data_IF_163269373999
#
_entry.id   IF_163269373999
#
_cell.length_a   1.000
_cell.length_b   1.000
_cell.length_c   1.000
_cell.angle_alpha   90.00
_cell.angle_beta   90.00
_cell.angle_gamma   90.00
#
_symmetry.space_group_name_H-M   'P 1'
#
loop_
_entity.id
_entity.type
_entity.pdbx_description
1 polymer ?
#
# COMPACT_ATOMS: atom_id res chain seq x y z
N UNK A 1 -0.01 2.10 34.13
CA UNK A 1 -1.84 2.15 34.42
C UNK A 1 -2.06 0.78 35.44
N UNK A 2 -2.66 0.83 36.70
CA UNK A 2 -3.22 -0.18 37.52
C UNK A 2 -4.46 -1.04 36.54
N UNK A 3 -4.55 -2.03 36.40
CA UNK A 3 -5.20 -3.54 35.81
C UNK A 3 -6.69 -2.74 36.02
N UNK A 4 -7.12 -2.35 37.55
CA UNK A 4 -8.26 -1.94 37.97
C UNK A 4 -8.78 -0.56 36.63
N UNK A 5 -7.86 0.31 36.77
CA UNK A 5 -8.02 1.46 35.36
C UNK A 5 -7.94 1.42 33.95
N UNK A 6 -7.60 -0.20 33.64
CA UNK A 6 -7.46 -0.48 32.31
C UNK A 6 -9.00 -1.29 32.50
N UNK A 7 -9.70 -1.64 32.64
CA UNK A 7 -10.94 -2.33 32.37
C UNK A 7 -11.93 -1.20 32.67
N UNK A 8 -11.74 0.16 33.31
CA UNK A 8 -12.92 1.60 32.81
C UNK A 8 -12.24 2.37 31.62
N UNK A 9 -11.31 1.74 30.96
CA UNK A 9 -11.42 2.60 29.43
C UNK A 9 -11.71 2.17 28.42
N UNK A 10 -12.23 2.62 27.28
CA UNK A 10 -13.00 2.10 26.40
C UNK A 10 -12.46 1.41 25.13
N UNK A 11 -12.78 0.44 24.30
CA UNK A 11 -11.95 -0.70 23.81
C UNK A 11 -11.00 0.34 22.85
N UNK A 12 -11.67 1.36 21.70
CA UNK A 12 -11.39 2.49 21.03
C UNK A 12 -10.04 3.05 21.11
N UNK A 13 -9.96 3.44 22.97
CA UNK A 13 -8.93 3.91 23.13
C UNK A 13 -7.91 3.54 23.72
N UNK A 14 -8.01 2.57 24.18
CA UNK A 14 -7.69 1.10 24.96
C UNK A 14 -6.59 0.72 23.44
N UNK A 15 -7.41 0.44 22.01
CA UNK A 15 -6.70 0.11 20.74
C UNK A 15 -5.41 0.97 20.08
N UNK A 16 -5.86 2.52 20.34
CA UNK A 16 -5.55 4.21 19.97
C UNK A 16 -3.87 3.89 21.02
N UNK A 17 -4.39 3.53 21.93
CA UNK A 17 -2.97 3.49 22.90
C UNK A 17 -1.94 2.32 22.69
N UNK A 18 -2.63 1.24 22.26
CA UNK A 18 -1.62 0.09 21.60
C UNK A 18 -0.97 0.31 20.80
N UNK A 19 -1.97 1.04 20.01
CA UNK A 19 -0.78 1.18 18.41
C UNK A 19 -0.10 2.04 18.76
N UNK A 20 -0.40 3.36 19.31
CA UNK A 20 0.84 4.40 20.10
C UNK A 20 2.08 3.49 20.37
N UNK A 21 1.97 2.98 21.40
CA UNK A 21 2.81 2.00 22.19
C UNK A 21 3.74 1.09 21.48
N UNK A 22 3.13 0.13 20.75
CA UNK A 22 3.58 -0.94 20.40
C UNK A 22 4.05 -0.78 18.23
N UNK A 23 3.31 -0.08 17.57
CA UNK A 23 3.74 0.14 16.22
C UNK A 23 4.20 1.19 15.74
N UNK A 24 4.02 2.45 16.40
CA UNK A 24 4.65 3.50 16.00
C UNK A 24 6.18 3.63 16.25
N UNK A 25 7.25 3.60 15.17
CA UNK A 25 7.99 3.50 14.83
C UNK A 25 8.67 2.42 14.97
N UNK A 26 7.81 1.33 15.26
CA UNK A 26 8.23 -0.69 15.00
C UNK A 26 7.90 -0.46 13.39
N UNK A 27 6.97 -0.09 12.75
CA UNK A 27 6.40 -0.83 11.34
C UNK A 27 6.17 0.61 10.48
N UNK A 28 6.70 0.16 9.55
CA UNK A 28 6.15 0.99 8.20
C UNK A 28 4.86 2.18 8.30
N UNK A 29 5.60 3.32 7.32
CA UNK A 29 3.61 4.32 7.79
C UNK A 29 2.61 4.26 6.87
N UNK A 30 2.65 3.24 6.10
CA UNK A 30 1.51 2.73 5.41
C UNK A 30 1.00 2.12 5.71
N UNK A 31 1.64 1.07 6.80
CA UNK A 31 1.21 0.03 7.38
C UNK A 31 0.51 0.64 8.76
N UNK A 32 0.74 1.20 9.41
CA UNK A 32 0.32 2.18 10.93
C UNK A 32 -0.97 2.98 10.24
N UNK A 33 -0.56 3.24 9.04
CA UNK A 33 -2.15 4.27 8.32
C UNK A 33 -3.06 3.34 8.34
N UNK A 34 -3.11 1.85 8.56
CA UNK A 34 -4.22 1.03 8.31
C UNK A 34 -4.61 0.83 9.42
N UNK A 35 -3.79 0.57 11.07
CA UNK A 35 -4.31 0.40 12.17
C UNK A 35 -5.14 1.85 12.21
N UNK A 36 -4.90 3.42 12.26
CA UNK A 36 -5.39 4.53 12.67
C UNK A 36 -6.94 4.11 11.82
N UNK A 37 -6.78 3.89 10.61
CA UNK A 37 -7.82 3.58 9.88
C UNK A 37 -8.82 2.71 10.41
N UNK A 38 -8.78 1.68 11.26
CA UNK A 38 -9.03 0.77 11.88
C UNK A 38 -9.58 1.27 13.41
N UNK A 39 -9.21 2.09 14.00
CA UNK A 39 -9.13 2.56 14.96
C UNK A 39 -10.44 3.82 14.77
N UNK A 40 -10.51 4.56 13.78
CA UNK A 40 -11.00 5.53 13.14
C UNK A 40 -12.31 4.67 12.96
N UNK A 41 -12.73 3.08 12.52
CA UNK A 41 -13.87 2.25 12.35
C UNK A 41 -14.79 1.89 13.55
N UNK A 42 -13.22 1.31 14.57
CA UNK A 42 -13.95 1.11 15.66
C UNK A 42 -14.39 2.24 16.34
N UNK A 43 -14.18 3.52 16.71
CA UNK A 43 -14.78 4.49 17.20
C UNK A 43 -15.97 5.02 17.06
N UNK A 44 -16.41 4.26 15.52
CA UNK A 44 -17.71 4.55 15.14
C UNK A 44 -18.43 3.33 15.32
N UNK A 45 -18.30 2.31 15.45
CA UNK A 45 -19.04 1.02 15.25
C UNK A 45 -19.55 0.82 17.23
N UNK A 46 -18.15 0.87 18.21
CA UNK A 46 -18.80 0.81 19.49
C UNK A 46 -17.57 1.99 20.36
N UNK A 47 -18.31 3.19 20.33
CA UNK A 47 -17.75 4.36 20.90
C UNK A 47 -17.91 4.62 22.28
N UNK A 48 -18.69 3.80 23.16
CA UNK A 48 -19.07 3.41 24.22
C UNK A 48 -19.00 2.25 25.00
N UNK A 49 -17.87 1.24 23.90
CA UNK A 49 -17.31 -0.15 25.07
C UNK A 49 -16.83 0.12 26.05
N UNK A 50 -16.39 -0.33 26.97
CA UNK A 50 -15.34 -0.21 27.98
C UNK A 50 -15.02 -1.66 27.80
N UNK A 51 -13.75 -1.48 27.76
CA UNK A 51 -12.92 -2.97 28.45
C UNK A 51 -13.44 -4.02 29.17
N UNK A 52 -13.81 -3.93 30.15
CA UNK A 52 -14.59 -4.37 30.91
C UNK A 52 -15.70 -5.60 31.15
N UNK A 53 -16.45 -4.64 29.87
CA UNK A 53 -18.06 -5.13 29.12
C UNK A 53 -17.38 -5.89 27.73
N UNK A 54 -15.91 -6.40 27.36
CA UNK A 54 -15.90 -6.33 25.70
C UNK A 54 -15.39 -7.98 26.13
N UNK A 55 -16.30 -8.99 25.72
CA UNK A 55 -16.30 -10.00 25.06
C UNK A 55 -16.60 -10.44 23.69
N UNK A 56 -16.86 -12.12 23.51
CA UNK A 56 -17.02 -12.88 22.95
C UNK A 56 -18.46 -12.06 21.48
N UNK A 57 -19.52 -11.68 22.25
CA UNK A 57 -20.90 -11.51 22.09
C UNK A 57 -20.44 -9.51 21.11
N UNK A 58 -20.23 -9.00 22.34
CA UNK A 58 -19.24 -7.28 21.83
C UNK A 58 -18.97 -7.72 20.88
N UNK A 59 -17.90 -8.50 20.48
CA UNK A 59 -16.45 -8.56 19.47
C UNK A 59 -17.13 -9.13 18.06
N UNK A 60 -18.11 -10.09 18.42
CA UNK A 60 -18.89 -10.72 17.26
C UNK A 60 -20.18 -9.27 16.77
N UNK A 61 -20.37 -8.81 17.68
CA UNK A 61 -21.24 -7.16 17.18
C UNK A 61 -20.45 -6.22 16.36
N UNK A 62 -19.38 -6.26 16.71
CA UNK A 62 -18.15 -5.56 16.46
C UNK A 62 -17.84 -6.31 14.99
N UNK A 63 -17.73 -6.98 14.67
CA UNK A 63 -17.21 -7.10 13.05
C UNK A 63 -18.76 -7.22 12.40
N UNK A 64 -20.04 -7.53 12.75
CA UNK A 64 -20.73 -7.85 11.83
C UNK A 64 -21.29 -6.42 11.44
N UNK A 65 -21.48 -5.29 12.57
CA UNK A 65 -21.56 -4.09 12.03
C UNK A 65 -20.73 -3.46 10.82
N UNK A 66 -18.70 -3.93 10.64
CA UNK A 66 -18.35 -3.39 9.99
C UNK A 66 -18.59 -4.36 8.38
N UNK A 67 -18.98 -5.95 8.66
CA UNK A 67 -19.64 -6.76 7.59
C UNK A 67 -20.53 -6.05 6.75
N UNK A 68 -21.50 -4.94 7.34
CA UNK A 68 -22.71 -4.54 6.74
C UNK A 68 -22.36 -3.66 5.53
N UNK A 69 -21.36 -3.22 5.72
CA UNK A 69 -20.97 -2.34 4.53
C UNK A 69 -19.58 -2.83 3.78
N UNK A 70 -19.08 -3.69 4.51
CA UNK A 70 -17.42 -4.30 3.80
C UNK A 70 -17.68 -5.12 3.18
N UNK A 71 -16.53 -5.59 1.59
CA UNK A 71 -16.53 -6.80 1.59
C UNK A 71 -15.74 -7.94 2.76
N UNK A 72 -15.92 -9.13 2.64
CA UNK A 72 -15.61 -10.08 3.25
C UNK A 72 -14.12 -9.95 3.53
N UNK A 73 -12.92 -10.02 2.51
CA UNK A 73 -12.08 -9.73 2.65
C UNK A 73 -10.86 -8.42 3.34
N UNK A 74 -12.12 -7.27 2.97
CA UNK A 74 -11.91 -5.91 3.90
C UNK A 74 -12.45 -6.19 5.22
N UNK A 75 -13.22 -7.04 5.82
CA UNK A 75 -13.50 -7.59 7.07
C UNK A 75 -12.74 -8.69 7.67
N UNK A 76 -11.75 -9.43 6.99
CA UNK A 76 -11.22 -10.31 7.36
C UNK A 76 -9.53 -9.26 8.06
N UNK A 77 -9.63 -8.23 7.06
CA UNK A 77 -8.10 -7.56 7.56
C UNK A 77 -8.51 -6.31 8.74
N UNK A 78 -9.32 -5.84 8.75
CA UNK A 78 -10.13 -5.31 10.04
C UNK A 78 -10.19 -6.44 11.12
N UNK A 79 -10.65 -7.10 11.17
CA UNK A 79 -10.33 -8.59 12.30
C UNK A 79 -9.06 -8.60 12.36
N UNK A 80 -8.08 -8.62 11.60
CA UNK A 80 -6.35 -8.99 11.50
C UNK A 80 -5.47 -7.91 12.20
N UNK A 81 -6.43 -6.72 12.42
CA UNK A 81 -5.56 -5.07 12.31
C UNK A 81 -6.06 -4.82 13.95
N UNK A 82 -7.15 -5.62 14.46
CA UNK A 82 -7.75 -5.30 15.81
C UNK A 82 -7.50 -6.35 16.73
N UNK A 83 -7.01 -8.06 16.21
CA UNK A 83 -6.72 -8.75 16.89
C UNK A 83 -6.27 -8.63 17.21
N UNK A 84 -4.76 -8.55 17.38
CA UNK A 84 -3.39 -8.38 17.80
C UNK A 84 -3.37 -7.78 19.26
N UNK A 85 -4.29 -6.48 19.22
CA UNK A 85 -4.32 -5.51 20.24
C UNK A 85 -4.97 -6.48 21.35
N UNK A 86 -6.11 -7.59 21.06
CA UNK A 86 -7.58 -7.84 22.01
C UNK A 86 -6.19 -9.19 22.24
N UNK A 87 -5.78 -9.86 22.09
CA UNK A 87 -4.99 -11.02 22.49
C UNK A 87 -3.85 -10.56 23.69
N UNK A 88 -3.06 -9.34 23.20
CA UNK A 88 -2.47 -8.72 23.86
C UNK A 88 -2.85 -8.22 25.63
N UNK A 89 -3.96 -7.79 25.12
CA UNK A 89 -5.34 -7.42 25.98
C UNK A 89 -5.33 -8.43 26.95
N UNK A 90 -5.63 -9.85 26.54
CA UNK A 90 -5.88 -11.23 27.34
C UNK A 90 -4.71 -11.69 28.10
N UNK A 91 -3.32 -11.58 27.22
CA UNK A 91 -2.42 -12.13 27.96
C UNK A 91 -1.38 -11.09 28.98
N UNK A 92 -1.55 -9.96 28.74
CA UNK A 92 -1.50 -8.73 30.36
C UNK A 92 -2.36 -9.01 31.28
N UNK A 93 -3.59 -10.20 31.31
CA UNK A 93 -4.74 -10.10 32.24
C UNK A 93 -5.82 -9.31 32.26
N UNK A 94 -5.86 -7.91 31.11
CA UNK A 94 -6.98 -7.46 31.06
C UNK A 94 -8.02 -7.69 30.81
N UNK A 95 -8.05 -9.05 29.76
CA UNK A 95 -9.46 -9.90 29.35
C UNK A 95 -8.98 -10.92 30.00
N UNK A 96 -10.54 -11.58 30.90
CA UNK A 96 -10.30 -13.03 31.57
C UNK A 96 -10.64 -13.85 30.41
N UNK A 97 -10.78 -13.71 29.31
CA UNK A 97 -11.14 -14.55 27.96
C UNK A 97 -11.06 -13.97 26.85
N UNK A 98 -10.29 -14.45 25.71
CA UNK A 98 -10.12 -14.27 24.83
C UNK A 98 -11.39 -14.05 23.97
N UNK A 99 -11.97 -12.66 23.25
CA UNK A 99 -13.27 -12.35 22.82
C UNK A 99 -12.96 -12.59 21.11
N UNK A 100 -11.74 -12.92 20.49
CA UNK A 100 -11.77 -13.03 19.11
C UNK A 100 -12.36 -14.65 18.79
N UNK A 101 -12.05 -15.48 20.03
CA UNK A 101 -12.17 -17.12 19.63
C UNK A 101 -13.22 -17.47 19.45
N UNK A 102 -13.14 -17.97 17.89
CA UNK A 102 -13.98 -18.72 17.12
C UNK A 102 -15.15 -17.38 16.02
N UNK A 103 -14.28 -16.61 16.35
CA UNK A 103 -15.11 -14.96 15.68
C UNK A 103 -15.51 -15.38 14.10
N UNK A 104 -16.52 -15.41 13.88
CA UNK A 104 -17.66 -15.96 12.32
C UNK A 104 -16.90 -14.65 11.81
N UNK A 105 -16.15 -14.43 10.56
CA UNK A 105 -16.12 -13.40 9.83
C UNK A 105 -17.35 -13.54 8.74
N UNK A 106 -17.69 -12.70 8.65
CA UNK A 106 -18.79 -12.16 7.50
C UNK A 106 -18.27 -11.12 6.33
N UNK A 107 -19.11 -10.70 5.70
CA UNK A 107 -19.01 -9.88 4.83
C UNK A 107 -19.84 -9.31 3.74
N UNK A 108 -20.19 -8.34 3.06
CA UNK A 108 -21.09 -8.15 1.93
C UNK A 108 -20.48 -9.05 0.89
N UNK A 109 -21.51 -9.43 0.10
CA UNK A 109 -20.93 -10.12 -1.31
C UNK A 109 -20.03 -9.20 -2.33
N UNK A 110 -19.12 -9.75 -2.74
CA UNK A 110 -18.34 -8.60 -3.50
C UNK A 110 -19.21 -8.38 -4.72
N UNK A 111 -18.85 -6.81 -5.23
CA UNK A 111 -19.85 -6.43 -6.47
C UNK A 111 -18.92 -7.03 -7.43
N UNK A 112 -19.49 -7.08 -8.58
CA UNK A 112 -18.75 -7.55 -10.32
C UNK A 112 -17.79 -6.60 -10.35
N UNK A 113 -16.33 -7.19 -10.35
CA UNK A 113 -15.13 -7.05 -10.76
C UNK A 113 -14.98 -6.77 -11.87
N UNK A 114 -14.31 -5.36 -12.74
CA UNK A 114 -14.18 -5.68 -14.02
C UNK A 114 -12.73 -6.77 -14.41
N UNK A 115 -12.53 -7.05 -15.24
CA UNK A 115 -11.35 -7.63 -15.61
C UNK A 115 -10.38 -7.20 -16.05
N UNK A 116 -9.23 -7.77 -14.80
CA UNK A 116 -8.08 -6.47 -14.57
C UNK A 116 -6.94 -7.28 -15.37
N UNK A 117 -7.00 -7.34 -16.43
CA UNK A 117 -5.61 -8.02 -17.05
C UNK A 117 -6.31 -7.52 -18.50
N UNK A 118 -5.05 -7.52 -19.69
CA UNK A 118 -5.31 -7.51 -20.92
C UNK A 118 -4.89 -8.97 -21.73
N UNK A 119 -5.55 -9.32 -22.63
CA UNK A 119 -5.34 -10.48 -23.68
C UNK A 119 -4.50 -9.87 -24.72
N UNK A 120 -3.81 -10.88 -25.23
CA UNK A 120 -2.67 -10.48 -25.73
C UNK A 120 -2.67 -9.85 -26.80
N UNK A 121 -3.60 -10.02 -27.59
CA UNK A 121 -3.83 -8.72 -28.76
C UNK A 121 -4.39 -7.20 -28.62
N UNK A 122 -5.11 -7.39 -27.09
CA UNK A 122 -5.29 -6.33 -26.55
C UNK A 122 -3.95 -5.61 -25.84
N UNK A 123 -3.22 -6.06 -25.52
CA UNK A 123 -1.63 -5.57 -25.22
C UNK A 123 -1.11 -5.41 -26.17
N UNK A 124 -1.31 -5.71 -27.66
CA UNK A 124 -0.17 -5.42 -28.56
C UNK A 124 -0.93 -4.64 -28.86
N UNK A 125 -2.21 -4.40 -29.24
CA UNK A 125 -3.20 -2.97 -29.65
C UNK A 125 -2.62 -1.59 -28.83
N UNK A 126 -2.49 -1.97 -27.41
CA UNK A 126 -2.07 -0.64 -26.23
C UNK A 126 -0.55 -0.52 -27.02
N UNK A 127 0.27 -1.41 -26.74
CA UNK A 127 1.62 -0.63 -26.90
C UNK A 127 1.57 -0.34 -28.34
N UNK A 128 1.42 -0.94 -29.38
CA UNK A 128 1.35 -0.14 -30.78
C UNK A 128 0.58 1.16 -30.95
N UNK A 129 -0.55 1.48 -30.00
CA UNK A 129 -1.21 3.26 -30.15
C UNK A 129 -0.55 3.90 -28.94
N UNK A 130 0.76 3.79 -28.22
CA UNK A 130 1.77 4.66 -27.67
C UNK A 130 2.17 5.59 -28.41
N UNK A 131 2.47 6.74 -28.13
CA UNK A 131 3.61 7.61 -28.30
C UNK A 131 4.75 7.96 -27.90
N UNK A 132 5.80 7.46 -28.79
CA UNK A 132 7.11 7.95 -28.07
C UNK A 132 8.29 8.75 -28.37
N UNK A 133 7.22 9.92 -29.13
CA UNK A 133 8.15 10.97 -30.30
C UNK A 133 8.10 11.91 -29.36
N UNK A 134 7.49 12.14 -28.38
CA UNK A 134 7.52 13.40 -27.35
C UNK A 134 8.21 13.51 -26.08
N UNK A 135 9.87 12.80 -26.35
CA UNK A 135 10.83 12.77 -24.97
C UNK A 135 9.87 11.66 -24.04
N UNK A 136 10.56 11.22 -23.02
CA UNK A 136 10.33 10.95 -21.78
C UNK A 136 8.59 11.53 -21.46
N UNK A 137 8.17 10.06 -21.80
CA UNK A 137 6.50 10.63 -21.04
C UNK A 137 5.35 9.33 -20.34
N UNK A 138 4.57 9.28 -20.51
CA UNK A 138 3.96 8.19 -19.75
C UNK A 138 3.25 7.41 -20.65
N UNK A 139 3.50 7.68 -21.80
CA UNK A 139 3.65 6.02 -22.80
C UNK A 139 4.70 5.35 -22.73
N UNK A 140 6.04 5.80 -22.82
CA UNK A 140 7.25 5.36 -21.63
C UNK A 140 6.77 4.53 -20.50
N UNK A 141 6.78 4.91 -20.02
CA UNK A 141 6.04 4.61 -18.66
C UNK A 141 5.26 3.22 -18.94
N UNK A 142 3.88 2.92 -19.53
CA UNK A 142 3.17 2.30 -19.96
C UNK A 142 4.10 0.88 -20.36
N UNK A 143 4.78 1.31 -21.58
CA UNK A 143 5.72 0.43 -22.22
C UNK A 143 6.74 -0.31 -21.08
N UNK A 144 7.54 0.45 -20.72
CA UNK A 144 8.62 -0.33 -19.39
C UNK A 144 7.80 -0.93 -18.66
N UNK A 145 6.41 -1.06 -17.85
CA UNK A 145 5.80 -1.81 -17.34
C UNK A 145 5.15 -2.90 -18.15
N UNK A 146 4.88 -2.92 -19.72
CA UNK A 146 3.98 -3.67 -20.37
C UNK A 146 5.21 -5.07 -20.49
N UNK A 147 6.30 -4.68 -20.78
CA UNK A 147 7.40 -5.22 -21.22
C UNK A 147 8.22 -5.79 -20.32
N UNK A 148 8.27 -5.27 -19.11
CA UNK A 148 9.33 -5.71 -17.83
C UNK A 148 8.21 -6.60 -16.38
N UNK A 149 6.86 -6.44 -17.10
CA UNK A 149 5.84 -6.47 -15.40
C UNK A 149 6.56 -6.23 -14.30
N UNK A 150 7.39 -5.16 -14.34
CA UNK A 150 7.71 -4.51 -12.74
C UNK A 150 6.97 -3.64 -12.26
N UNK A 151 6.58 -3.95 -10.96
CA UNK A 151 5.43 -3.06 -10.05
C UNK A 151 5.67 -1.35 -10.30
N UNK A 152 4.57 -0.72 -10.14
CA UNK A 152 4.10 0.61 -10.53
C UNK A 152 5.20 1.24 -9.78
N UNK A 153 5.29 1.20 -8.32
CA UNK A 153 6.25 2.15 -7.43
C UNK A 153 8.11 1.83 -8.07
N UNK A 154 8.30 0.38 -8.96
CA UNK A 154 9.47 0.11 -9.43
C UNK A 154 9.76 1.40 -10.48
N UNK A 155 9.24 0.69 -11.27
CA UNK A 155 9.16 1.69 -12.26
C UNK A 155 9.29 3.08 -12.03
N UNK A 156 8.36 3.87 -11.06
CA UNK A 156 8.61 5.04 -10.65
C UNK A 156 9.81 5.74 -10.86
N UNK A 157 10.40 4.44 -9.91
CA UNK A 157 11.78 4.97 -9.21
C UNK A 157 13.07 4.76 -10.42
N UNK A 158 12.86 4.13 -11.25
CA UNK A 158 13.88 4.54 -12.42
C UNK A 158 14.57 5.92 -12.82
N UNK A 159 16.01 5.79 -12.52
CA UNK A 159 16.91 6.72 -13.09
C UNK A 159 17.80 5.87 -14.46
N UNK A 160 18.20 7.34 -14.91
CA UNK A 160 18.96 6.57 -16.20
C UNK A 160 20.27 5.78 -15.72
N UNK A 161 20.51 6.04 -14.58
CA UNK A 161 21.83 5.01 -14.10
C UNK A 161 21.02 3.34 -14.01
N UNK A 162 20.01 3.21 -13.39
CA UNK A 162 19.42 1.93 -13.81
C UNK A 162 19.77 1.10 -14.97
N UNK A 163 19.86 1.45 -16.24
CA UNK A 163 19.77 1.37 -17.20
C UNK A 163 21.38 0.65 -17.78
N UNK A 164 21.77 -0.62 -18.18
CA UNK A 164 22.87 -1.03 -18.25
C UNK A 164 22.69 -1.18 -20.16
N UNK A 165 22.78 -0.36 -20.83
CA UNK A 165 22.65 -0.72 -21.86
C UNK A 165 23.82 -1.70 -23.19
N UNK A 166 24.82 -1.96 -22.42
CA UNK A 166 25.58 -3.18 -22.96
C UNK A 166 24.83 -4.03 -23.08
N UNK A 167 24.68 -4.47 -21.62
CA UNK A 167 23.78 -5.96 -21.32
C UNK A 167 22.07 -5.95 -22.12
N UNK A 168 21.86 -4.94 -21.84
CA UNK A 168 20.64 -4.66 -22.51
C UNK A 168 19.29 -4.70 -20.88
N UNK A 169 20.27 -4.74 -19.80
CA UNK A 169 19.21 -4.76 -18.37
C UNK A 169 18.60 -3.16 -17.57
N UNK A 170 17.89 -4.00 -16.90
CA UNK A 170 17.53 -2.65 -16.02
C UNK A 170 17.58 -3.49 -14.68
N UNK A 171 18.03 -2.68 -13.87
CA UNK A 171 18.66 -2.67 -12.37
C UNK A 171 17.39 -2.16 -10.90
N UNK A 172 16.76 -3.24 -10.89
CA UNK A 172 15.69 -2.55 -9.96
C UNK A 172 16.15 -3.11 -8.91
N UNK A 173 15.95 -1.98 -7.73
CA UNK A 173 16.99 -1.92 -6.47
C UNK A 173 16.19 -0.88 -5.26
N UNK A 174 15.28 -0.35 -5.94
CA UNK A 174 14.07 0.60 -5.14
C UNK A 174 12.98 0.78 -5.93
N UNK A 175 12.37 1.58 -5.30
CA UNK A 175 10.95 2.10 -4.89
C UNK A 175 10.80 3.52 -4.50
N UNK A 176 9.34 4.06 -5.54
CA UNK A 176 8.92 5.74 -5.17
C UNK A 176 7.95 5.44 -3.96
N UNK A 177 8.26 6.57 -3.38
CA UNK A 177 7.22 6.58 -1.82
C UNK A 177 5.87 7.79 -2.76
N UNK A 178 5.02 6.67 -3.52
CA UNK A 178 4.53 7.51 -3.81
C UNK A 178 3.22 8.05 -3.07
N UNK A 179 3.17 7.23 -1.63
CA UNK A 179 1.69 7.51 -0.78
C UNK A 179 2.09 8.50 -0.10
N UNK A 180 3.63 8.95 0.54
CA UNK A 180 4.35 10.42 0.88
C UNK A 180 3.86 11.07 0.17
N UNK A 181 3.14 12.31 1.11
CA UNK A 181 3.20 13.83 0.56
C UNK A 181 5.06 14.38 -0.26
N UNK A 182 6.03 14.11 0.26
CA UNK A 182 6.64 14.18 0.15
C UNK A 182 7.46 13.25 -1.37
N UNK A 183 6.89 12.56 -1.19
CA UNK A 183 7.77 11.29 -2.38
C UNK A 183 9.02 10.71 -2.19
N UNK A 184 10.04 10.34 -3.02
CA UNK A 184 11.02 10.26 -2.66
C UNK A 184 11.70 8.55 -2.65
N UNK A 185 12.50 8.00 -2.95
CA UNK A 185 12.93 6.75 -2.79
C UNK A 185 13.20 5.43 -1.83
N UNK A 186 12.58 4.52 -1.85
CA UNK A 186 13.09 3.94 -0.92
C UNK A 186 13.40 2.38 -1.04
N UNK A 187 14.31 1.86 -0.56
CA UNK A 187 14.63 0.57 -0.99
C UNK A 187 13.65 -0.40 -0.88
N UNK A 188 13.72 -1.60 -1.61
CA UNK A 188 13.02 -2.66 -1.92
C UNK A 188 12.40 -3.27 -1.19
N UNK A 189 11.18 -4.17 -0.68
CA UNK A 189 11.04 -4.43 0.67
C UNK A 189 11.54 -5.63 1.10
N UNK A 190 12.59 -6.60 0.04
CA UNK A 190 13.01 -7.40 0.25
C UNK A 190 14.51 -7.92 -0.57
N UNK A 191 15.80 -8.35 0.02
CA UNK A 191 16.79 -8.35 -0.95
C UNK A 191 16.04 -9.25 -2.25
N UNK A 192 15.33 -10.13 -1.69
CA UNK A 192 14.97 -10.65 -3.16
C UNK A 192 13.99 -10.16 -4.19
N UNK A 193 13.88 -8.95 -3.83
CA UNK A 193 13.29 -7.76 -4.79
C UNK A 193 14.11 -7.17 -6.02
N UNK A 194 15.31 -7.25 -5.49
CA UNK A 194 16.72 -6.75 -5.98
C UNK A 194 16.96 -7.67 -7.13
N UNK A 195 16.75 -6.71 -8.23
CA UNK A 195 17.03 -7.98 -9.49
C UNK A 195 17.24 -7.21 -10.73
N UNK A 196 17.86 -8.10 -11.79
CA UNK A 196 18.13 -7.61 -13.34
C UNK A 196 16.90 -8.11 -13.85
N UNK A 197 16.51 -6.86 -15.09
CA UNK A 197 15.05 -7.40 -16.39
C UNK A 197 15.81 -6.97 -17.12
N UNK A 198 16.07 -7.94 -18.39
CA UNK A 198 16.53 -7.68 -19.71
C UNK A 198 15.09 -6.98 -20.13
N UNK A 199 15.12 -6.16 -20.92
CA UNK A 199 14.56 -5.08 -21.92
C UNK A 199 15.01 -5.77 -23.67
N UNK A 200 14.11 -5.43 -24.40
CA UNK A 200 14.55 -5.58 -25.46
C UNK A 200 15.19 -4.47 -25.98
N UNK A 201 16.39 -4.93 -26.97
CA UNK A 201 17.02 -3.94 -27.46
C UNK A 201 16.86 -2.98 -28.62
N UNK A 202 15.35 -3.01 -29.05
CA UNK A 202 14.96 -1.59 -29.18
C UNK A 202 14.13 -0.27 -28.54
N UNK A 203 13.65 -1.09 -27.31
CA UNK A 203 13.32 0.07 -26.19
C UNK A 203 14.37 0.26 -26.01
N UNK A 204 15.53 -0.70 -25.24
CA UNK A 204 17.15 0.15 -24.97
C UNK A 204 17.50 1.12 -25.87
N UNK A 205 17.30 0.91 -27.53
CA UNK A 205 18.10 1.76 -28.64
C UNK A 205 17.40 3.14 -28.69
N UNK A 206 16.11 2.92 -28.28
CA UNK A 206 15.13 4.06 -28.65
C UNK A 206 15.35 4.97 -27.17
N UNK A 207 15.00 4.49 -25.69
CA UNK A 207 15.04 5.46 -24.60
C UNK A 207 16.51 6.08 -24.25
N UNK A 208 17.74 5.15 -24.48
CA UNK A 208 18.59 5.77 -24.51
C UNK A 208 19.21 7.11 -24.84
N UNK A 209 19.08 7.82 -25.93
CA UNK A 209 19.60 9.40 -26.55
C UNK A 209 18.36 10.24 -25.60
N UNK A 210 17.14 9.78 -25.04
CA UNK A 210 16.23 10.65 -24.17
C UNK A 210 16.68 10.97 -22.83
N UNK A 211 17.07 9.66 -22.31
CA UNK A 211 17.06 10.02 -20.81
C UNK A 211 18.72 10.22 -20.75
N UNK A 212 19.61 9.91 -21.45
CA UNK A 212 21.29 10.38 -21.25
C UNK A 212 21.74 11.84 -21.11
N UNK A 213 20.87 12.27 -21.58
CA UNK A 213 20.49 13.90 -21.40
C UNK A 213 19.83 14.54 -20.02
N UNK A 214 19.09 13.34 -19.26
CA UNK A 214 18.37 13.58 -17.96
C UNK A 214 19.34 13.37 -16.99
N UNK A 215 19.52 14.43 -15.37
CA UNK A 215 20.77 13.80 -14.45
C UNK A 215 20.25 12.32 -14.17
N UNK A 216 21.94 11.96 -13.77
CA UNK A 216 21.66 10.32 -13.73
C UNK A 216 21.00 9.72 -12.50
N UNK A 217 20.88 10.26 -11.32
CA UNK A 217 20.65 9.84 -10.16
C UNK A 217 18.45 9.80 -10.01
N UNK A 218 18.72 10.87 -10.85
CA UNK A 218 17.21 11.64 -10.69
C UNK A 218 15.73 10.68 -11.45
N UNK A 219 14.58 10.41 -10.30
CA UNK A 219 13.52 9.63 -11.24
C UNK A 219 13.28 10.26 -13.12
N UNK A 220 13.34 9.67 -13.85
CA UNK A 220 12.70 9.85 -15.29
C UNK A 220 10.98 10.20 -15.50
N UNK A 221 10.58 9.40 -14.81
CA UNK A 221 9.04 9.90 -15.07
C UNK A 221 8.40 10.99 -13.60
N UNK A 222 8.97 11.47 -12.60
CA UNK A 222 8.99 12.09 -11.96
C UNK A 222 9.65 13.57 -11.82
N UNK A 223 8.48 14.51 -12.34
CA UNK A 223 8.83 15.71 -12.73
C UNK A 223 9.56 16.26 -11.21
N UNK A 224 10.60 17.30 -11.22
CA UNK A 224 11.38 17.70 -10.13
C UNK A 224 10.63 19.12 -10.12
N UNK A 225 10.30 20.07 -8.64
CA UNK A 225 9.37 21.19 -9.03
C UNK A 225 10.86 21.85 -8.39
N UNK A 226 10.32 23.83 -8.84
CA UNK A 226 11.86 24.60 -8.66
C UNK A 226 12.13 24.37 -7.25
N UNK A 227 11.17 24.30 -6.60
CA UNK A 227 11.63 24.05 -5.05
C UNK A 227 11.91 22.90 -4.53
N UNK A 228 12.63 22.45 -5.34
CA UNK A 228 13.61 21.34 -5.04
C UNK A 228 12.47 19.77 -4.41
N UNK A 229 10.84 20.16 -4.65
CA UNK A 229 10.12 18.70 -4.48
C UNK A 229 9.87 18.10 -5.71
N UNK A 230 9.51 17.02 -5.43
CA UNK A 230 8.80 16.17 -6.34
C UNK A 230 7.45 16.61 -6.79
N UNK A 231 7.12 16.36 -7.87
CA UNK A 231 5.53 16.13 -8.21
C UNK A 231 4.98 15.06 -7.30
N UNK A 232 3.96 15.43 -7.32
CA UNK A 232 2.85 13.99 -6.13
C UNK A 232 2.30 13.22 -7.39
N UNK A 233 2.57 11.65 -6.86
CA UNK A 233 2.12 10.76 -7.82
C UNK A 233 1.19 9.91 -7.63
N UNK A 234 0.04 9.33 -8.34
CA UNK A 234 -1.25 8.78 -7.87
C UNK A 234 -1.20 7.47 -8.68
N UNK A 235 -1.48 6.76 -7.69
CA UNK A 235 -1.66 4.84 -8.33
C UNK A 235 -3.00 5.26 -9.14
N UNK A 236 -4.25 5.82 -9.92
CA UNK A 236 -5.42 6.14 -10.23
C UNK A 236 -5.29 7.59 -11.02
N UNK A 237 -5.99 7.16 -12.19
CA UNK A 237 -6.14 8.18 -12.78
C UNK A 237 -7.47 9.34 -12.37
N UNK A 238 -8.38 9.23 -11.56
CA UNK A 238 -9.61 9.68 -10.92
C UNK A 238 -9.52 10.74 -9.99
N UNK A 239 -7.85 10.23 -9.60
CA UNK A 239 -7.50 11.85 -8.24
C UNK A 239 -6.99 13.11 -8.52
N UNK A 240 -7.15 13.35 -10.06
CA UNK A 240 -6.95 14.76 -10.34
C UNK A 240 -8.25 15.88 -10.53
N UNK A 241 -9.66 15.53 -10.44
CA UNK A 241 -10.71 15.95 -10.33
C UNK A 241 -10.99 15.73 -8.30
N UNK A 242 -10.83 15.55 -7.67
CA UNK A 242 -10.64 16.28 -6.31
C UNK A 242 -9.55 16.86 -5.30
#
# INVERSE_FOLDING_TARGET
MTRKKQKEILFCDYFDQWVETYKVGAIKQVTLSKYYMSGKQLRKICPKLLMSNFDRIEYQKIINEYAKTHEKQTTVDFHHNIKGCILDAFHDGVLDKDPTYRAVIKGKEPGKKRMKFLQKDELTKLVHSLDLSNGINKDWFILLLAKTGMRFAECLAITPNDFDFEANQLNINKTWDYKSAEGGFIKTKTDSSVRKIVIDWQVSGLIRPIIEKLPPDEPIFIEKLPEGRYKRQHNSTYVNYL
#
